data_IF_524334112771
#
_entry.id   IF_524334112771
#
_cell.length_a   1.000
_cell.length_b   1.000
_cell.length_c   1.000
_cell.angle_alpha   90.00
_cell.angle_beta   90.00
_cell.angle_gamma   90.00
#
_symmetry.space_group_name_H-M   'P 1'
#
loop_
_entity.id
_entity.type
_entity.pdbx_description
1 polymer ?
#
# COMPACT_ATOMS: atom_id res chain seq x y z
N UNK A 1 -21.82 34.86 6.46
CA UNK A 1 -22.27 33.86 5.09
C UNK A 1 -20.98 33.46 5.39
N UNK A 2 -20.72 32.15 5.87
CA UNK A 2 -19.03 31.83 6.08
C UNK A 2 -19.03 30.51 6.59
N UNK A 3 -20.37 29.94 6.99
CA UNK A 3 -20.28 28.75 7.74
C UNK A 3 -20.86 27.66 7.16
N UNK A 4 -22.09 27.78 6.29
CA UNK A 4 -22.53 27.09 5.28
C UNK A 4 -21.33 26.11 3.89
N UNK A 5 -20.34 26.86 3.36
CA UNK A 5 -19.25 26.36 2.70
C UNK A 5 -18.21 25.59 3.31
N UNK A 6 -18.00 25.12 4.59
CA UNK A 6 -17.23 24.32 5.43
C UNK A 6 -18.42 22.94 5.28
N UNK A 7 -19.51 22.95 5.58
CA UNK A 7 -20.61 21.83 5.38
C UNK A 7 -20.64 20.92 4.16
N UNK A 8 -20.82 22.04 2.91
CA UNK A 8 -21.22 21.19 1.64
C UNK A 8 -19.30 20.17 1.38
N UNK A 9 -18.45 21.06 1.99
CA UNK A 9 -17.05 20.18 1.77
C UNK A 9 -16.60 19.21 2.67
N UNK A 10 -17.47 19.11 3.96
CA UNK A 10 -17.02 17.64 4.51
C UNK A 10 -18.36 16.28 3.97
N UNK A 11 -19.61 16.80 3.65
CA UNK A 11 -20.37 16.25 2.72
C UNK A 11 -19.44 15.92 1.74
N UNK A 12 -18.79 16.46 0.28
CA UNK A 12 -18.42 16.06 -0.64
C UNK A 12 -17.06 15.01 0.02
N UNK A 13 -16.62 15.17 0.87
CA UNK A 13 -15.23 13.73 1.35
C UNK A 13 -16.17 12.60 1.91
N UNK A 14 -17.19 12.90 2.42
CA UNK A 14 -17.75 11.55 2.70
C UNK A 14 -18.64 11.09 1.64
N UNK A 15 -18.62 11.85 0.89
CA UNK A 15 -19.40 11.39 -0.20
C UNK A 15 -19.08 10.34 -2.00
N UNK A 16 -17.61 10.90 -1.82
CA UNK A 16 -16.39 10.00 -2.83
C UNK A 16 -16.38 8.63 -2.65
N UNK A 17 -16.75 8.04 -1.10
CA UNK A 17 -16.05 6.91 -1.14
C UNK A 17 -17.35 5.88 -1.07
N UNK A 18 -18.64 7.18 -1.57
CA UNK A 18 -20.12 6.12 -1.42
C UNK A 18 -20.49 5.64 -2.63
N UNK A 19 -19.80 5.76 -4.36
CA UNK A 19 -20.18 5.28 -5.57
C UNK A 19 -19.77 3.56 -5.01
N UNK A 20 -20.63 2.64 -4.64
CA UNK A 20 -20.44 1.57 -5.11
C UNK A 20 -20.22 0.82 -6.35
N UNK A 21 -19.00 0.59 -6.12
CA UNK A 21 -17.61 -0.05 -6.73
C UNK A 21 -18.49 -1.33 -7.06
N UNK A 22 -20.13 -1.98 -7.11
CA UNK A 22 -20.03 -3.48 -7.20
C UNK A 22 -19.59 -4.24 -5.72
N UNK A 23 -18.72 -4.42 -5.92
CA UNK A 23 -18.17 -5.12 -4.39
C UNK A 23 -19.08 -5.18 -3.30
N UNK A 24 -20.20 -4.25 -3.24
CA UNK A 24 -20.64 -4.66 -1.42
C UNK A 24 -20.06 -3.83 -0.32
N UNK A 25 -18.90 -3.53 -0.69
CA UNK A 25 -18.14 -3.30 0.36
C UNK A 25 -18.07 -1.65 0.67
N UNK A 26 -18.57 -1.06 1.69
CA UNK A 26 -18.32 0.49 2.02
C UNK A 26 -17.67 0.40 3.21
N UNK A 27 -16.35 1.02 2.71
CA UNK A 27 -14.97 1.79 3.98
C UNK A 27 -15.73 2.67 5.15
N UNK A 28 -16.62 3.28 5.53
CA UNK A 28 -17.22 3.42 7.23
C UNK A 28 -17.83 2.31 7.95
N UNK A 29 -18.39 1.17 6.80
CA UNK A 29 -18.42 0.08 7.79
C UNK A 29 -17.70 -0.97 9.07
N UNK A 30 -16.14 -0.65 8.11
CA UNK A 30 -14.98 -2.10 8.34
C UNK A 30 -14.55 -0.95 9.77
N UNK A 31 -14.89 -1.41 11.10
CA UNK A 31 -14.20 -1.58 12.12
C UNK A 31 -12.71 -2.32 12.29
N UNK A 32 -11.46 -2.16 12.72
CA UNK A 32 -10.30 -2.60 12.96
C UNK A 32 -10.84 -4.26 13.49
N UNK A 33 -12.00 -4.38 14.10
CA UNK A 33 -12.14 -5.77 14.54
C UNK A 33 -12.68 -6.57 13.03
N UNK A 34 -13.90 -6.05 12.48
CA UNK A 34 -14.52 -6.69 10.88
C UNK A 34 -13.22 -6.90 10.27
N UNK A 35 -12.38 -5.63 10.04
CA UNK A 35 -11.50 -5.96 8.83
C UNK A 35 -10.33 -7.06 9.26
N UNK A 36 -9.88 -7.50 10.04
CA UNK A 36 -9.15 -8.67 10.64
C UNK A 36 -10.03 -10.25 10.01
N UNK A 37 -11.08 -9.65 10.32
CA UNK A 37 -12.33 -11.17 10.00
C UNK A 37 -12.54 -11.02 8.59
N UNK A 38 -13.14 -9.75 7.86
CA UNK A 38 -13.04 -10.14 6.28
C UNK A 38 -11.53 -10.55 5.64
N UNK A 39 -10.02 -10.01 6.59
CA UNK A 39 -9.00 -10.21 5.84
C UNK A 39 -8.83 -11.65 5.73
N UNK A 40 -8.81 -12.61 6.98
CA UNK A 40 -9.08 -13.91 6.94
C UNK A 40 -9.40 -14.99 5.63
N UNK A 41 -10.87 -14.27 5.16
CA UNK A 41 -11.59 -15.37 4.36
C UNK A 41 -11.22 -14.62 2.72
N UNK A 42 -9.90 -14.15 2.88
CA UNK A 42 -9.64 -13.88 1.65
C UNK A 42 -8.97 -14.94 0.71
N UNK A 43 -9.15 -15.30 -1.23
CA UNK A 43 -8.66 -16.26 -1.98
C UNK A 43 -7.35 -15.17 -1.73
N UNK A 44 -6.20 -16.59 -1.65
CA UNK A 44 -4.56 -16.27 -1.87
C UNK A 44 -4.60 -15.25 -3.12
N UNK A 45 -3.25 -14.20 -2.59
CA UNK A 45 -2.84 -13.81 -4.04
C UNK A 45 -2.50 -14.89 -5.03
N UNK A 46 -2.29 -14.38 -6.12
CA UNK A 46 -2.43 -15.50 -7.41
C UNK A 46 -0.96 -16.07 -7.24
N UNK A 47 -0.80 -17.04 -7.14
CA UNK A 47 0.80 -17.55 -6.93
C UNK A 47 1.54 -17.99 -8.07
N UNK A 48 2.85 -17.77 -8.18
CA UNK A 48 3.84 -18.19 -9.53
C UNK A 48 3.78 -16.67 -10.52
N UNK A 49 3.12 -15.53 -9.95
CA UNK A 49 3.55 -14.18 -10.99
C UNK A 49 4.99 -14.15 -10.78
N UNK A 50 5.51 -13.62 -12.24
CA UNK A 50 7.08 -13.16 -12.17
C UNK A 50 7.34 -11.60 -11.15
N UNK A 51 8.00 -11.26 -10.36
CA UNK A 51 7.91 -10.22 -9.80
C UNK A 51 7.69 -8.92 -10.94
N UNK A 52 7.33 -8.09 -10.98
CA UNK A 52 7.54 -6.31 -11.59
C UNK A 52 8.44 -6.00 -11.47
N UNK A 53 9.12 -5.20 -12.27
CA UNK A 53 10.47 -4.66 -12.25
C UNK A 53 10.80 -3.56 -11.92
N UNK A 54 9.13 -2.74 -11.91
CA UNK A 54 9.17 -1.27 -11.34
C UNK A 54 7.90 -1.16 -9.93
N UNK A 55 8.34 0.21 -9.37
CA UNK A 55 7.03 0.20 -8.42
C UNK A 55 6.02 0.65 -9.05
N UNK A 56 5.79 1.37 -10.42
CA UNK A 56 4.67 1.55 -11.32
C UNK A 56 4.29 0.05 -11.70
N UNK A 57 4.78 -0.59 -12.05
CA UNK A 57 4.47 -2.26 -12.89
C UNK A 57 3.82 -2.95 -11.87
N UNK A 58 4.34 -2.64 -10.47
CA UNK A 58 3.41 -3.32 -9.77
C UNK A 58 2.53 -3.30 -9.38
N UNK A 59 2.26 -1.76 -9.65
CA UNK A 59 0.97 -1.52 -9.40
C UNK A 59 -0.40 -1.53 -9.97
N UNK A 60 0.31 -1.66 -11.58
CA UNK A 60 -0.40 -1.86 -12.85
C UNK A 60 -0.42 -3.58 -12.44
N UNK A 61 0.25 -4.51 -12.02
CA UNK A 61 -0.17 -6.23 -11.63
C UNK A 61 -1.24 -6.17 -10.56
N UNK A 62 -0.97 -5.44 -9.48
CA UNK A 62 -1.42 -5.75 -8.09
C UNK A 62 -3.21 -4.96 -8.90
N UNK A 63 -3.54 -4.33 -9.73
CA UNK A 63 -4.60 -3.71 -10.36
C UNK A 63 -5.28 -4.89 -11.51
N UNK A 64 -4.50 -5.63 -12.25
CA UNK A 64 -5.00 -6.75 -12.95
C UNK A 64 -5.41 -7.72 -12.46
N UNK A 65 -4.47 -8.39 -11.41
CA UNK A 65 -4.71 -9.41 -10.56
C UNK A 65 -5.75 -9.39 -9.39
N UNK A 66 -5.63 -8.39 -8.71
CA UNK A 66 -6.74 -8.88 -7.80
C UNK A 66 -8.22 -8.58 -7.76
N UNK A 67 -9.06 -9.60 -7.36
CA UNK A 67 -10.42 -9.50 -7.25
C UNK A 67 -10.90 -8.13 -7.12
N UNK A 68 -12.26 -7.99 -7.36
CA UNK A 68 -12.86 -6.55 -6.75
C UNK A 68 -13.03 -6.65 -5.12
N UNK A 69 -13.28 -7.80 -4.74
CA UNK A 69 -13.68 -7.55 -3.06
C UNK A 69 -12.02 -7.10 -2.66
N UNK A 70 -10.64 -7.44 -3.39
CA UNK A 70 -9.69 -7.48 -2.55
C UNK A 70 -8.93 -5.77 -3.09
N UNK A 71 -9.60 -5.49 -4.27
CA UNK A 71 -9.14 -3.92 -4.58
C UNK A 71 -10.28 -2.88 -3.30
N UNK A 72 -11.38 -3.32 -3.31
CA UNK A 72 -12.46 -3.08 -2.41
C UNK A 72 -11.93 -2.53 -0.71
N UNK A 73 -11.30 -3.65 -0.36
CA UNK A 73 -10.82 -3.67 0.68
C UNK A 73 -9.37 -2.53 1.13
N UNK A 74 -8.55 -2.77 -0.05
CA UNK A 74 -7.40 -1.66 0.35
C UNK A 74 -7.65 -0.44 -0.12
N UNK A 75 -8.78 0.28 -1.11
CA UNK A 75 -9.48 1.25 -1.38
C UNK A 75 -9.96 1.55 0.67
N UNK A 76 -10.21 0.70 1.36
CA UNK A 76 -10.91 1.50 2.23
C UNK A 76 -9.74 1.42 3.53
N UNK A 77 -8.50 0.80 3.29
CA UNK A 77 -7.49 1.05 4.39
C UNK A 77 -7.38 3.04 4.60
N UNK A 78 -7.62 2.73 5.95
CA UNK A 78 -7.13 3.92 6.58
C UNK A 78 -5.84 4.60 6.01
N UNK A 79 -5.90 6.12 5.28
CA UNK A 79 -4.76 6.92 4.54
C UNK A 79 -3.28 6.39 5.64
N UNK A 80 -3.30 6.21 6.71
CA UNK A 80 -2.05 6.08 7.71
C UNK A 80 -1.36 4.76 8.00
N UNK A 81 -1.85 3.68 7.48
CA UNK A 81 -1.10 2.25 8.13
C UNK A 81 -1.49 1.30 6.96
N UNK A 82 -0.70 0.55 6.82
CA UNK A 82 -0.42 -0.68 6.21
C UNK A 82 -0.31 -2.08 7.11
N UNK A 83 -0.24 -1.55 8.83
CA UNK A 83 -0.45 -2.39 9.72
C UNK A 83 -1.26 -4.07 9.57
N UNK A 84 -2.71 -3.89 9.19
CA UNK A 84 -3.51 -4.45 8.95
C UNK A 84 -3.20 -5.90 7.78
N UNK A 85 -2.69 -5.54 6.97
CA UNK A 85 -2.47 -5.90 5.49
C UNK A 85 -0.40 -6.54 6.30
N UNK A 86 0.05 -6.15 7.06
CA UNK A 86 1.51 -6.41 7.36
C UNK A 86 1.40 -8.43 7.11
N UNK A 87 1.11 -8.73 7.92
CA UNK A 87 0.90 -10.52 7.65
C UNK A 87 0.30 -11.16 6.58
N UNK A 88 0.03 -10.19 5.66
CA UNK A 88 -1.45 -10.67 4.73
C UNK A 88 -0.19 -10.22 3.54
N UNK A 89 -1.18 -9.50 2.88
CA UNK A 89 -0.94 -8.92 1.73
C UNK A 89 0.85 -8.47 1.86
N UNK A 90 1.32 -7.57 2.71
CA UNK A 90 2.30 -6.92 2.88
C UNK A 90 3.51 -8.31 3.04
N UNK A 91 3.30 -9.40 3.42
CA UNK A 91 3.87 -10.85 3.69
C UNK A 91 4.06 -11.32 2.19
N UNK A 92 3.04 -11.21 1.54
CA UNK A 92 3.15 -11.99 0.54
C UNK A 92 3.92 -11.12 -1.05
N UNK A 93 3.74 -10.16 -0.76
CA UNK A 93 4.19 -9.40 -1.59
C UNK A 93 5.87 -9.24 -0.87
N UNK A 94 6.87 -9.38 -0.09
CA UNK A 94 8.22 -10.02 0.33
C UNK A 94 8.15 -10.86 0.08
N UNK A 95 7.93 -12.11 0.20
CA UNK A 95 7.87 -13.00 -0.36
C UNK A 95 7.91 -13.51 -1.60
N UNK A 96 7.09 -12.92 -2.39
CA UNK A 96 6.91 -13.52 -4.11
C UNK A 96 7.88 -12.23 -4.59
N UNK A 97 7.45 -11.10 -4.23
CA UNK A 97 7.60 -9.64 -4.89
C UNK A 97 9.15 -9.28 -4.72
N UNK A 98 9.87 -8.76 -3.35
CA UNK A 98 10.35 -8.21 -2.77
C UNK A 98 11.71 -9.33 -2.08
N UNK A 99 11.25 -10.09 -2.67
CA UNK A 99 12.54 -11.11 -1.93
C UNK A 99 14.50 -11.19 -2.69
N UNK A 100 15.03 -10.94 -1.64
CA UNK A 100 16.20 -10.60 -1.42
C UNK A 100 16.41 -9.35 -2.37
N UNK A 101 17.10 -9.55 -3.95
CA UNK A 101 17.75 -8.25 -4.28
C UNK A 101 16.60 -8.05 -5.89
N UNK A 102 15.34 -8.70 -6.28
CA UNK A 102 14.42 -8.80 -7.16
C UNK A 102 14.60 -7.29 -8.28
N UNK A 103 13.57 -7.26 -8.98
CA UNK A 103 14.22 -6.09 -9.47
C UNK A 103 13.30 -5.02 -9.02
N UNK A 104 12.30 -5.55 -9.02
CA UNK A 104 11.74 -4.59 -7.67
C UNK A 104 12.18 -4.60 -6.61
N UNK A 105 12.62 -4.93 -5.39
CA UNK A 105 13.21 -4.70 -4.84
C UNK A 105 14.86 -3.51 -5.09
N UNK A 106 15.53 -3.45 -6.08
CA UNK A 106 16.49 -3.12 -6.53
C UNK A 106 15.47 -1.69 -6.72
N UNK A 107 14.35 -1.43 -7.42
CA UNK A 107 13.88 -0.04 -8.15
C UNK A 107 13.41 0.62 -7.15
N UNK A 108 12.64 -0.35 -5.92
CA UNK A 108 12.63 0.42 -4.75
C UNK A 108 13.92 1.05 -4.21
N UNK A 109 14.48 0.09 -4.07
CA UNK A 109 15.78 0.53 -3.39
C UNK A 109 16.91 1.97 -3.87
N UNK A 110 16.56 2.48 -5.22
CA UNK A 110 17.20 3.31 -5.68
C UNK A 110 16.19 4.42 -5.95
N UNK A 111 14.93 4.35 -5.13
CA UNK A 111 13.71 5.51 -4.42
C UNK A 111 13.82 5.33 -3.17
N UNK A 112 14.68 4.96 -2.66
CA UNK A 112 15.13 5.33 -1.20
C UNK A 112 14.71 4.26 -0.46
N UNK A 113 14.34 3.22 -0.68
CA UNK A 113 13.51 2.19 0.92
C UNK A 113 14.53 1.40 0.97
N UNK A 114 14.76 0.98 2.09
CA UNK A 114 16.30 -0.26 3.05
C UNK A 114 15.60 -1.24 3.62
N UNK A 115 14.10 -0.98 3.33
CA UNK A 115 13.46 -2.24 4.54
C UNK A 115 12.60 -2.89 3.51
N UNK A 116 12.33 -4.43 3.64
CA UNK A 116 10.86 -5.04 2.70
C UNK A 116 9.91 -4.73 3.21
N UNK A 117 9.27 -4.36 4.47
CA UNK A 117 7.94 -3.90 5.27
C UNK A 117 8.17 -2.62 4.54
N UNK A 118 8.59 -1.32 4.34
CA UNK A 118 8.37 -0.16 3.89
C UNK A 118 7.85 -0.64 2.32
N UNK A 119 8.38 -1.37 1.79
CA UNK A 119 8.35 -1.21 0.28
C UNK A 119 7.23 -1.97 0.13
N UNK A 120 6.56 -3.40 0.70
CA UNK A 120 5.50 -3.91 0.52
C UNK A 120 4.27 -2.71 1.41
N UNK A 121 4.51 -2.06 2.27
CA UNK A 121 3.63 -1.31 2.71
C UNK A 121 3.90 0.08 1.70
N UNK A 122 4.66 0.26 1.15
CA UNK A 122 4.23 2.10 0.15
C UNK A 122 3.38 0.99 -1.17
N UNK A 123 3.91 0.02 -1.76
CA UNK A 123 2.98 -0.26 -2.80
C UNK A 123 1.26 -0.54 -2.18
N UNK A 124 1.12 -1.24 -1.02
CA UNK A 124 -0.33 -1.17 -0.24
C UNK A 124 -1.00 0.42 -0.16
N UNK A 125 -0.44 1.09 0.27
CA UNK A 125 -0.56 2.79 0.58
C UNK A 125 -0.82 3.02 -0.84
N UNK A 126 0.15 3.22 -1.63
CA UNK A 126 0.00 3.68 -3.57
C UNK A 126 -1.00 3.17 -4.15
N UNK A 127 -1.30 1.87 -3.88
CA UNK A 127 -2.75 1.42 -4.50
C UNK A 127 -3.95 2.01 -3.85
N UNK A 128 -4.16 1.73 -2.99
CA UNK A 128 -4.81 2.21 -1.73
C UNK A 128 -5.74 3.74 -2.57
N UNK A 129 -4.15 4.67 -2.49
CA UNK A 129 -4.51 6.18 -3.02
C UNK A 129 -4.78 6.41 -4.97
N UNK A 130 -4.12 5.10 -5.58
CA UNK A 130 -4.84 5.00 -7.06
C UNK A 130 -6.37 4.77 -6.87
N UNK A 131 -6.57 3.81 -6.20
CA UNK A 131 -8.18 3.01 -6.25
C UNK A 131 -9.35 4.54 -5.75
N UNK A 132 -9.13 4.98 -4.92
CA UNK A 132 -9.35 6.55 -4.33
C UNK A 132 -9.19 7.64 -5.43
N UNK A 133 -8.45 7.81 -6.71
CA UNK A 133 -8.20 8.55 -7.10
C UNK A 133 -7.31 9.75 -6.29
N UNK A 134 -6.28 9.29 -5.10
CA UNK A 134 -5.82 10.15 -4.61
C UNK A 134 -3.74 10.44 -5.20
N UNK A 135 -3.66 11.18 -4.49
CA UNK A 135 -2.15 11.16 -5.10
C UNK A 135 -1.40 10.49 -3.82
N UNK A 136 -0.38 9.72 -4.36
CA UNK A 136 0.63 9.57 -2.82
C UNK A 136 2.28 10.28 -2.98
N UNK A 137 2.46 10.12 -2.31
CA UNK A 137 3.70 10.64 -2.54
C UNK A 137 5.03 9.62 -1.58
N UNK A 138 5.35 8.93 -2.52
CA UNK A 138 6.57 7.98 -2.78
C UNK A 138 7.77 7.82 -1.91
N UNK A 139 8.29 9.46 -2.64
CA UNK A 139 9.76 9.88 -1.80
C UNK A 139 9.72 10.33 -0.59
N UNK A 140 8.22 10.86 -0.18
CA UNK A 140 8.41 11.59 1.06
C UNK A 140 8.20 10.20 2.06
N UNK A 141 7.17 9.23 1.86
CA UNK A 141 7.37 8.19 2.55
C UNK A 141 8.71 7.39 2.59
N UNK A 142 9.19 7.50 1.58
CA UNK A 142 10.87 6.66 1.95
C UNK A 142 11.79 7.07 2.65
N UNK A 143 11.74 8.64 2.94
CA UNK A 143 12.33 9.37 3.47
C UNK A 143 12.03 9.40 5.01
N UNK A 144 10.70 9.27 5.06
CA UNK A 144 10.25 9.34 6.65
C UNK A 144 10.66 7.78 7.13
N UNK A 145 10.54 6.94 6.83
CA UNK A 145 10.59 5.57 6.70
C UNK A 145 12.82 5.30 7.15
N UNK A 146 13.15 5.82 5.99
CA UNK A 146 14.96 5.84 5.93
C UNK A 146 15.25 6.33 7.44
N UNK A 147 14.66 7.71 7.59
CA UNK A 147 14.72 8.56 9.07
C UNK A 147 14.42 7.75 10.30
N UNK A 148 12.99 7.41 10.11
CA UNK A 148 13.02 6.16 11.53
C UNK A 148 13.66 5.03 11.26
N UNK A 149 14.25 4.23 10.88
CA UNK A 149 15.52 3.21 10.93
C UNK A 149 16.61 3.78 11.32
N UNK A 150 16.94 5.01 10.72
CA UNK A 150 18.00 5.64 11.61
C UNK A 150 17.94 6.14 12.80
N UNK A 151 17.00 6.36 13.07
CA UNK A 151 16.60 7.07 14.26
C UNK A 151 17.08 5.24 15.83
N UNK A 152 16.49 4.39 14.64
CA UNK A 152 16.68 2.62 15.49
C UNK A 152 18.33 2.05 15.26
N UNK A 153 19.33 3.52 14.92
CA UNK A 153 20.51 2.69 14.64
C UNK A 153 21.11 1.68 13.08
N UNK A 154 20.04 1.70 12.60
CA UNK A 154 20.47 1.34 11.07
C UNK A 154 21.17 1.85 10.31
N UNK A 155 22.42 1.83 10.13
CA UNK A 155 23.06 1.96 8.50
C UNK A 155 22.30 1.95 7.51
N UNK A 156 21.51 2.88 7.06
CA UNK A 156 20.56 3.08 6.04
C UNK A 156 21.26 2.76 5.12
N UNK A 157 22.28 3.59 4.77
CA UNK A 157 23.65 3.78 3.73
C UNK A 157 23.81 2.30 2.94
N UNK A 158 24.64 1.75 4.13
CA UNK A 158 24.79 -0.37 3.81
C UNK A 158 23.58 -0.75 3.44
N UNK A 159 22.51 -0.23 4.09
CA UNK A 159 20.98 -1.40 3.70
C UNK A 159 20.88 -1.12 2.39
N UNK A 160 21.15 0.55 2.13
CA UNK A 160 20.63 0.46 0.42
C UNK A 160 21.80 -0.16 -0.33
N UNK A 161 22.63 -0.02 -0.12
CA UNK A 161 23.59 -0.56 -1.02
C UNK A 161 23.74 -1.97 -1.14
N UNK A 162 23.35 -2.76 -0.38
CA UNK A 162 22.75 -4.46 -0.16
C UNK A 162 22.06 -4.34 -0.89
N UNK A 163 21.09 -3.82 -1.19
CA UNK A 163 19.61 -3.52 -1.90
C UNK A 163 19.99 -3.55 -3.48
N UNK A 164 20.51 -2.00 -3.93
CA UNK A 164 20.74 -1.60 -4.77
C UNK A 164 22.23 -2.56 -5.76
N UNK A 165 22.95 -3.03 -5.00
CA UNK A 165 23.87 -3.47 -5.78
C UNK A 165 23.46 -4.62 -6.78
N UNK A 166 24.07 -4.79 -7.98
CA UNK A 166 23.94 -5.65 -9.10
C UNK A 166 23.95 -6.83 -8.89
#
# INVERSE_FOLDING_TARGET
MQRLAIILALVAVLSACNKGDGSGIQCAALDEERYADELATLPPWPAGQAPPATFEAALAAMDDALPPSRKAQIRCLMTESAAPLHFTTGLWLRNEWLAGRSPLARNMGQMGFVHPDDMSSALILAYAHQLRRETFDVAAFAGARRTSWRQRGVDVDAAQARITAP
#
